data_IF_499727998701
#
_entry.id   IF_499727998701
#
_cell.length_a   1.000
_cell.length_b   1.000
_cell.length_c   1.000
_cell.angle_alpha   90.00
_cell.angle_beta   90.00
_cell.angle_gamma   90.00
#
_symmetry.space_group_name_H-M   'P 1'
#
loop_
_entity.id
_entity.type
_entity.pdbx_description
1 polymer ?
#
# COMPACT_ATOMS: atom_id res chain seq x y z
N UNK A 1 5.19 -1.79 4.92
CA UNK A 1 3.87 -1.81 4.33
C UNK A 1 2.33 -2.01 5.00
N UNK A 2 3.02 -3.78 4.94
CA UNK A 2 2.14 -4.68 5.56
C UNK A 2 1.34 -4.69 6.91
N UNK A 3 2.44 -4.33 7.28
CA UNK A 3 2.25 -3.78 8.71
C UNK A 3 1.40 -2.62 9.35
N UNK A 4 1.61 -1.52 8.77
CA UNK A 4 0.75 -0.44 8.68
C UNK A 4 -0.58 -0.51 8.09
N UNK A 5 -1.08 -1.15 7.27
CA UNK A 5 -2.37 -2.03 6.56
C UNK A 5 -3.42 -2.43 7.63
N UNK A 6 -2.18 -3.56 8.17
CA UNK A 6 -2.81 -4.64 9.26
C UNK A 6 -3.27 -3.41 10.62
N UNK A 7 -2.32 -2.75 10.94
CA UNK A 7 -3.06 -1.16 11.73
C UNK A 7 -4.04 -0.62 11.72
N UNK A 8 -4.24 -0.50 10.51
CA UNK A 8 -5.30 0.31 9.90
C UNK A 8 -6.46 -0.77 10.15
N UNK A 9 -6.49 -1.88 10.20
CA UNK A 9 -7.37 -3.02 9.90
C UNK A 9 -8.27 -2.97 8.56
N UNK A 10 -7.33 -2.90 7.54
CA UNK A 10 -7.44 -2.97 6.50
C UNK A 10 -7.35 -4.26 5.77
N UNK A 11 -7.75 -4.74 4.91
CA UNK A 11 -7.43 -5.88 3.47
C UNK A 11 -7.05 -4.94 2.75
N UNK A 12 -6.48 -6.46 2.18
CA UNK A 12 -5.48 -5.71 0.81
C UNK A 12 -6.51 -5.64 -0.40
N UNK A 13 -7.82 -5.98 -0.20
CA UNK A 13 -8.61 -5.48 -1.47
C UNK A 13 -9.58 -4.39 -0.78
N UNK A 14 -9.76 -3.77 0.48
CA UNK A 14 -9.73 -2.50 0.60
C UNK A 14 -8.75 -1.43 0.55
N UNK A 15 -7.68 -1.71 0.61
CA UNK A 15 -6.59 -1.00 0.12
C UNK A 15 -6.59 -0.34 -1.37
N UNK A 16 -6.27 -1.59 -1.95
CA UNK A 16 -5.98 -1.50 -3.33
C UNK A 16 -7.56 -1.00 -3.86
N UNK A 17 -8.97 -0.68 -3.67
CA UNK A 17 -9.84 -0.20 -3.74
C UNK A 17 -9.54 1.46 -3.20
N UNK A 18 -9.10 1.53 -2.02
CA UNK A 18 -8.42 3.12 -1.76
C UNK A 18 -7.38 3.99 -2.15
N UNK A 19 -6.70 2.84 -2.85
CA UNK A 19 -5.41 3.74 -3.95
C UNK A 19 -5.93 3.16 -5.37
N UNK A 20 -6.86 3.19 -5.93
CA UNK A 20 -7.24 2.77 -7.27
C UNK A 20 -5.86 1.71 -7.66
N UNK A 21 -5.82 1.01 -6.92
CA UNK A 21 -4.64 -0.28 -7.42
C UNK A 21 -5.80 -1.52 -7.75
N UNK A 22 -5.12 -2.35 -8.30
CA UNK A 22 -5.48 -4.39 -8.34
C UNK A 22 -4.81 -4.46 -6.95
N UNK A 23 -5.57 -5.52 -6.37
CA UNK A 23 -5.35 -6.15 -4.93
C UNK A 23 -3.94 -7.23 -5.82
N UNK A 24 -3.70 -7.66 -6.54
CA UNK A 24 -2.63 -8.15 -6.73
C UNK A 24 -1.21 -7.39 -6.88
N UNK A 25 -1.76 -6.23 -7.39
CA UNK A 25 -0.60 -5.07 -7.33
C UNK A 25 0.02 -4.83 -5.48
N UNK A 26 -1.39 -4.56 -4.63
CA UNK A 26 -1.01 -4.62 -3.53
C UNK A 26 -0.07 -5.54 -2.80
N UNK A 27 -0.86 -5.98 -2.97
CA UNK A 27 -0.04 -8.05 -3.06
C UNK A 27 1.81 -8.21 -2.80
N UNK A 28 1.96 -8.08 -4.59
CA UNK A 28 3.77 -7.99 -5.03
C UNK A 28 4.20 -6.56 -4.15
N UNK A 29 3.86 -5.89 -4.02
CA UNK A 29 4.00 -4.59 -3.34
C UNK A 29 4.45 -4.89 -2.02
N UNK A 30 3.34 -5.62 -1.14
CA UNK A 30 3.26 -6.01 0.24
C UNK A 30 4.71 -7.81 0.06
N UNK A 31 4.62 -7.78 -0.85
CA UNK A 31 5.41 -9.11 -0.61
C UNK A 31 7.01 -8.54 -1.17
N UNK A 32 7.34 -7.16 -1.56
CA UNK A 32 8.70 -6.97 -2.09
C UNK A 32 9.01 -7.27 -3.52
N UNK A 33 7.94 -8.34 -4.17
CA UNK A 33 8.82 -8.74 -5.22
C UNK A 33 8.36 -7.68 -6.56
N UNK A 34 7.69 -6.40 -6.22
CA UNK A 34 7.02 -5.32 -7.10
C UNK A 34 7.10 -4.16 -6.57
N UNK A 35 8.15 -3.31 -6.86
CA UNK A 35 8.52 -2.11 -6.37
C UNK A 35 6.97 -1.20 -6.86
N UNK A 36 7.00 -0.12 -6.41
CA UNK A 36 5.27 1.05 -6.58
C UNK A 36 6.10 1.74 -7.21
N UNK A 37 6.21 2.51 -8.24
CA UNK A 37 6.46 3.66 -8.54
C UNK A 37 6.17 4.83 -7.51
N UNK A 38 6.45 5.91 -7.48
CA UNK A 38 6.99 7.18 -6.54
C UNK A 38 5.43 7.84 -6.17
N UNK A 39 4.42 7.83 -7.70
CA UNK A 39 3.11 8.11 -7.25
C UNK A 39 2.52 7.27 -6.82
N UNK A 40 2.47 6.17 -7.14
CA UNK A 40 1.70 4.85 -6.29
C UNK A 40 1.97 4.61 -4.72
N UNK A 41 3.26 4.78 -4.51
CA UNK A 41 3.62 4.97 -3.26
C UNK A 41 3.01 6.01 -2.12
N UNK A 42 3.03 6.61 -3.29
CA UNK A 42 2.58 8.31 -2.39
C UNK A 42 1.05 8.00 -2.02
N UNK A 43 0.32 7.25 -3.15
CA UNK A 43 -1.04 6.97 -2.90
C UNK A 43 -1.44 5.68 -1.89
N UNK A 44 -0.45 5.33 -1.41
CA UNK A 44 -0.52 4.17 -0.57
C UNK A 44 -0.23 4.83 0.89
N UNK A 45 0.75 5.65 0.89
CA UNK A 45 0.79 6.55 2.09
C UNK A 45 0.01 6.81 2.98
N UNK A 46 -0.68 7.93 1.65
CA UNK A 46 -2.09 9.02 2.08
C UNK A 46 -2.91 7.78 2.29
N UNK A 47 -3.29 7.07 1.68
CA UNK A 47 -4.78 5.83 2.61
C UNK A 47 -4.11 5.14 3.44
N UNK A 48 -2.93 4.83 4.04
CA UNK A 48 -2.23 4.45 5.04
C UNK A 48 -2.06 5.31 6.60
N UNK A 49 -2.62 7.04 6.33
CA UNK A 49 -2.27 7.94 6.37
C UNK A 49 -0.99 7.59 7.83
N UNK A 50 0.20 7.67 6.74
CA UNK A 50 1.52 6.99 7.36
C UNK A 50 2.74 8.52 6.18
N UNK A 51 4.21 7.94 6.72
CA UNK A 51 5.05 9.17 5.71
C UNK A 51 5.65 8.13 4.68
N UNK A 52 5.41 9.23 3.42
CA UNK A 52 6.34 8.43 2.74
C UNK A 52 7.67 6.95 2.97
N UNK A 53 8.10 7.37 4.21
CA UNK A 53 9.78 7.26 4.03
C UNK A 53 9.11 5.89 4.84
N UNK A 54 7.77 5.57 5.61
CA UNK A 54 7.61 4.66 6.54
C UNK A 54 7.46 3.43 5.24
N UNK A 55 7.18 3.55 3.89
CA UNK A 55 6.83 2.57 3.19
C UNK A 55 8.59 2.22 2.62
N UNK A 56 9.24 2.79 2.46
CA UNK A 56 10.46 2.27 2.08
C UNK A 56 11.75 1.15 2.84
#
# INVERSE_FOLDING_TARGET
MKVFRDHRGMTQAQLAEATGLKQAYVSQIEAGTRGGSVDVLKRIAEALRVDLDDLT
#
